data_IF_371909245257
#
_entry.id   IF_371909245257
#
_cell.length_a   1.000
_cell.length_b   1.000
_cell.length_c   1.000
_cell.angle_alpha   90.00
_cell.angle_beta   90.00
_cell.angle_gamma   90.00
#
_symmetry.space_group_name_H-M   'P 1'
#
loop_
_entity.id
_entity.type
_entity.pdbx_description
1 polymer ?
#
# COMPACT_ATOMS: atom_id res chain seq x y z
N UNK A 1 18.91 -54.38 -36.26
CA UNK A 1 20.58 -54.59 -36.05
C UNK A 1 20.98 -54.45 -34.56
N UNK A 2 21.69 -55.89 -34.22
CA UNK A 2 22.02 -55.58 -32.66
C UNK A 2 21.67 -54.72 -31.73
N UNK A 3 20.51 -54.41 -30.73
CA UNK A 3 20.75 -53.83 -29.60
C UNK A 3 21.89 -54.57 -28.60
N UNK A 4 23.12 -53.38 -28.20
CA UNK A 4 23.65 -54.22 -27.20
C UNK A 4 23.17 -53.49 -25.84
N UNK A 5 23.33 -54.33 -24.80
CA UNK A 5 22.91 -54.18 -23.55
C UNK A 5 23.91 -53.79 -22.66
N UNK A 6 23.92 -52.34 -21.65
CA UNK A 6 24.73 -51.99 -20.66
C UNK A 6 25.58 -51.60 -21.00
N UNK A 7 25.92 -49.98 -20.37
CA UNK A 7 27.01 -49.13 -20.06
C UNK A 7 26.57 -48.66 -18.69
N UNK A 8 27.05 -49.20 -17.70
CA UNK A 8 27.21 -48.96 -16.33
C UNK A 8 27.71 -47.51 -16.25
N UNK A 9 26.62 -46.99 -15.39
CA UNK A 9 26.82 -45.35 -15.23
C UNK A 9 27.93 -45.74 -13.97
N UNK A 10 29.41 -45.56 -13.77
CA UNK A 10 30.53 -45.32 -12.57
C UNK A 10 29.86 -44.55 -11.63
N UNK A 11 29.78 -45.00 -10.48
CA UNK A 11 29.61 -44.34 -9.57
C UNK A 11 31.38 -43.74 -9.20
N UNK A 12 31.34 -42.26 -9.36
CA UNK A 12 31.82 -41.28 -9.17
C UNK A 12 32.20 -41.10 -7.58
N UNK A 13 32.64 -41.87 -6.39
CA UNK A 13 33.20 -41.58 -5.31
C UNK A 13 33.03 -39.93 -5.30
N UNK A 14 32.21 -39.29 -4.62
CA UNK A 14 32.76 -37.89 -4.07
C UNK A 14 32.91 -37.26 -2.59
N UNK A 15 33.50 -37.36 -1.97
CA UNK A 15 33.83 -37.20 -0.52
C UNK A 15 32.92 -35.96 0.16
N UNK A 16 32.78 -36.06 1.38
CA UNK A 16 32.19 -35.57 2.60
C UNK A 16 31.71 -33.64 2.34
N UNK A 17 31.34 -33.49 1.05
CA UNK A 17 31.41 -31.98 1.24
C UNK A 17 30.03 -31.64 1.18
N UNK A 18 29.34 -30.43 1.75
CA UNK A 18 28.19 -29.60 2.30
C UNK A 18 27.18 -30.43 1.22
N UNK A 19 25.94 -31.23 2.32
CA UNK A 19 24.63 -31.64 1.40
C UNK A 19 24.05 -30.75 0.36
N UNK A 20 24.24 -29.60 0.60
CA UNK A 20 24.06 -28.40 -0.78
C UNK A 20 24.69 -28.79 -1.85
N UNK A 21 26.09 -28.45 -1.95
CA UNK A 21 27.24 -29.03 -2.82
C UNK A 21 26.48 -30.24 -3.74
N UNK A 22 26.43 -32.01 -2.80
CA UNK A 22 25.91 -33.05 -3.62
C UNK A 22 25.11 -32.88 -4.18
N UNK A 23 23.68 -31.76 -4.17
CA UNK A 23 22.57 -31.63 -4.60
C UNK A 23 22.50 -31.14 -5.71
N UNK A 24 23.54 -30.23 -5.84
CA UNK A 24 23.64 -29.26 -7.11
C UNK A 24 24.38 -30.18 -8.51
N UNK A 25 25.50 -30.95 -7.82
CA UNK A 25 25.76 -32.25 -8.35
C UNK A 25 24.82 -32.81 -9.23
N UNK A 26 24.03 -33.35 -8.53
CA UNK A 26 22.99 -34.36 -8.84
C UNK A 26 21.84 -33.72 -10.11
N UNK A 27 21.77 -32.31 -9.72
CA UNK A 27 21.18 -31.47 -10.83
C UNK A 27 21.60 -31.07 -12.29
N UNK A 28 22.49 -30.58 -12.20
CA UNK A 28 23.65 -30.59 -12.60
C UNK A 28 23.87 -31.95 -14.24
N UNK A 29 24.07 -33.53 -13.04
CA UNK A 29 24.19 -34.55 -14.08
C UNK A 29 22.70 -34.85 -14.92
N UNK A 30 21.95 -34.51 -13.55
CA UNK A 30 20.24 -34.60 -14.59
C UNK A 30 20.10 -33.70 -15.47
N UNK A 31 20.92 -32.51 -15.52
CA UNK A 31 20.56 -31.40 -16.60
C UNK A 31 21.15 -32.19 -17.89
N UNK A 32 22.40 -32.38 -17.65
CA UNK A 32 23.40 -32.87 -18.89
C UNK A 32 22.91 -34.35 -19.45
N UNK A 33 21.75 -35.09 -18.55
CA UNK A 33 21.65 -36.03 -19.46
C UNK A 33 20.02 -36.04 -20.29
N UNK A 34 19.46 -34.60 -19.41
CA UNK A 34 18.36 -33.81 -20.12
C UNK A 34 18.41 -33.62 -22.02
N UNK A 35 20.16 -32.59 -21.57
CA UNK A 35 20.26 -32.13 -22.75
C UNK A 35 20.78 -33.21 -23.64
N UNK A 36 21.10 -34.54 -23.45
CA UNK A 36 21.60 -35.26 -23.89
C UNK A 36 20.04 -35.87 -24.99
N UNK A 37 19.20 -36.25 -24.02
CA UNK A 37 18.36 -37.29 -24.54
C UNK A 37 17.19 -35.94 -25.74
N UNK A 38 17.36 -34.39 -24.97
CA UNK A 38 16.78 -33.53 -26.43
C UNK A 38 17.83 -33.43 -27.39
N UNK A 39 18.84 -33.56 -27.53
CA UNK A 39 19.90 -33.57 -28.75
C UNK A 39 19.25 -35.02 -29.32
N UNK A 40 19.41 -35.89 -28.92
CA UNK A 40 19.09 -37.20 -29.63
C UNK A 40 17.51 -37.24 -29.99
N UNK A 41 16.38 -36.74 -29.49
CA UNK A 41 14.97 -36.98 -30.02
C UNK A 41 14.87 -35.46 -31.11
N UNK A 42 15.77 -34.76 -31.31
CA UNK A 42 15.72 -33.56 -32.45
C UNK A 42 16.43 -34.18 -33.62
N UNK A 43 17.39 -35.32 -33.61
CA UNK A 43 18.36 -35.61 -34.19
C UNK A 43 16.92 -36.82 -35.15
N UNK A 44 16.58 -37.81 -33.88
CA UNK A 44 15.03 -38.60 -34.52
C UNK A 44 14.16 -38.14 -35.33
N UNK A 45 13.62 -37.02 -35.18
CA UNK A 45 12.72 -35.79 -35.43
C UNK A 45 13.24 -36.04 -36.64
N UNK A 46 14.66 -35.21 -37.18
CA UNK A 46 15.47 -34.99 -38.55
C UNK A 46 15.26 -36.19 -39.37
N UNK A 47 15.27 -37.33 -38.61
CA UNK A 47 15.61 -38.39 -39.38
C UNK A 47 14.09 -38.71 -40.00
N UNK A 48 13.36 -38.92 -38.97
CA UNK A 48 11.93 -39.38 -39.60
C UNK A 48 11.08 -38.58 -40.65
N UNK A 49 11.46 -37.00 -40.25
CA UNK A 49 11.47 -35.99 -41.35
C UNK A 49 11.71 -36.01 -42.92
N UNK A 50 12.84 -36.71 -42.99
CA UNK A 50 13.44 -37.14 -44.32
C UNK A 50 12.86 -37.97 -44.23
N UNK A 51 12.66 -38.96 -44.29
CA UNK A 51 12.16 -40.16 -44.39
C UNK A 51 10.26 -40.40 -44.71
N UNK A 52 9.87 -39.26 -44.66
CA UNK A 52 8.32 -38.75 -44.73
C UNK A 52 8.70 -38.40 -45.82
N UNK A 53 9.77 -37.76 -45.96
CA UNK A 53 9.57 -36.88 -47.49
C UNK A 53 10.32 -37.58 -48.66
N UNK A 54 10.87 -38.71 -48.46
CA UNK A 54 11.29 -40.22 -49.33
C UNK A 54 9.83 -40.37 -49.82
N UNK A 55 9.19 -40.95 -48.68
CA UNK A 55 7.76 -41.24 -49.03
C UNK A 55 7.14 -41.16 -49.74
N UNK A 56 7.01 -39.52 -49.54
CA UNK A 56 5.95 -38.32 -50.38
C UNK A 56 6.39 -38.57 -52.31
N UNK A 57 7.90 -38.79 -51.98
CA UNK A 57 8.53 -38.37 -53.56
C UNK A 57 7.97 -39.51 -53.96
N UNK A 58 8.03 -40.73 -53.52
CA UNK A 58 7.88 -41.98 -54.06
C UNK A 58 6.28 -42.30 -54.73
N UNK A 59 5.35 -41.85 -53.27
CA UNK A 59 3.75 -41.72 -53.84
C UNK A 59 3.60 -40.63 -54.62
N UNK A 60 4.40 -39.36 -55.30
CA UNK A 60 3.85 -38.63 -56.32
C UNK A 60 4.49 -39.59 -57.57
N UNK A 61 5.67 -40.23 -57.37
CA UNK A 61 5.91 -41.00 -58.96
C UNK A 61 4.88 -42.35 -59.05
N UNK A 62 4.48 -42.76 -58.07
CA UNK A 62 3.87 -44.07 -58.29
C UNK A 62 2.48 -43.35 -58.96
N UNK A 63 1.75 -42.26 -58.22
CA UNK A 63 0.61 -41.45 -58.41
C UNK A 63 0.65 -41.21 -59.96
N UNK A 64 1.69 -40.75 -60.63
CA UNK A 64 1.95 -40.47 -61.94
C UNK A 64 2.43 -41.61 -63.15
N UNK A 65 2.41 -42.77 -62.43
CA UNK A 65 3.06 -44.30 -62.59
C UNK A 65 1.50 -44.86 -63.15
N UNK A 66 0.37 -44.28 -62.25
CA UNK A 66 -0.66 -44.78 -62.60
C UNK A 66 -1.52 -44.08 -63.19
N UNK A 67 -1.44 -42.39 -63.34
CA UNK A 67 -2.58 -41.72 -64.25
C UNK A 67 -1.77 -42.42 -65.67
N UNK A 68 0.31 -42.41 -66.12
CA UNK A 68 0.26 -42.75 -67.38
C UNK A 68 -0.54 -43.95 -67.54
N UNK A 69 -0.64 -44.77 -66.98
CA UNK A 69 -1.23 -46.22 -67.07
C UNK A 69 -2.54 -46.28 -67.71
N UNK A 70 -3.34 -45.09 -66.64
CA UNK A 70 -5.17 -44.89 -66.56
C UNK A 70 -5.16 -44.47 -68.49
N UNK A 71 -4.57 -43.73 -68.70
CA UNK A 71 -4.54 -42.46 -70.15
C UNK A 71 -3.98 -43.97 -70.80
N UNK A 72 -3.21 -44.97 -70.90
CA UNK A 72 -2.88 -45.77 -71.56
C UNK A 72 -4.41 -46.51 -72.02
N UNK A 73 -4.98 -47.06 -70.99
CA UNK A 73 -5.82 -47.87 -71.41
C UNK A 73 -7.11 -47.33 -71.95
N UNK A 74 -7.37 -45.90 -71.30
CA UNK A 74 -8.15 -45.05 -71.99
C UNK A 74 -8.39 -45.36 -73.26
N UNK A 75 -6.83 -44.57 -73.75
CA UNK A 75 -6.40 -44.91 -75.49
C UNK A 75 -6.82 -46.29 -75.79
N UNK A 76 -6.74 -47.56 -74.88
CA UNK A 76 -6.56 -48.82 -75.98
C UNK A 76 -8.09 -49.02 -75.87
N UNK A 77 -9.08 -48.68 -74.89
CA UNK A 77 -10.54 -48.78 -74.77
C UNK A 77 -11.07 -47.80 -76.30
N UNK A 78 -10.81 -46.58 -76.14
CA UNK A 78 -11.16 -45.72 -77.49
C UNK A 78 -10.71 -46.46 -78.96
N UNK A 79 -9.31 -46.70 -78.79
CA UNK A 79 -8.96 -47.61 -80.22
C UNK A 79 -9.51 -48.49 -80.80
N UNK A 80 -9.89 -49.49 -79.74
CA UNK A 80 -11.02 -50.86 -79.80
C UNK A 80 -12.10 -50.63 -80.38
N UNK A 81 -13.18 -49.29 -79.35
CA UNK A 81 -14.43 -48.89 -79.96
C UNK A 81 -14.13 -47.81 -81.12
N UNK A 82 -13.48 -47.84 -81.58
CA UNK A 82 -13.08 -47.10 -83.01
C UNK A 82 -13.16 -48.46 -84.03
N UNK A 83 -12.56 -49.45 -83.57
CA UNK A 83 -12.36 -50.55 -84.34
C UNK A 83 -13.59 -51.76 -84.42
N UNK A 84 -14.38 -51.41 -83.21
CA UNK A 84 -15.53 -51.72 -83.59
C UNK A 84 -16.75 -51.07 -84.36
N UNK A 85 -16.63 -49.78 -84.76
CA UNK A 85 -17.23 -49.17 -85.34
C UNK A 85 -17.37 -48.90 -86.57
N UNK A 86 -15.17 -49.56 -86.83
CA UNK A 86 -15.38 -49.56 -87.99
C UNK A 86 -16.06 -50.76 -88.90
N UNK A 87 -15.58 -52.06 -87.94
CA UNK A 87 -16.32 -53.19 -88.00
C UNK A 87 -17.62 -53.18 -88.44
N UNK A 88 -18.62 -52.18 -87.54
CA UNK A 88 -19.94 -52.31 -87.50
C UNK A 88 -20.54 -51.25 -89.72
N UNK A 89 -19.15 -50.13 -89.86
CA UNK A 89 -19.62 -50.02 -91.07
C UNK A 89 -19.00 -50.43 -92.26
N UNK A 90 -18.09 -51.39 -91.96
CA UNK A 90 -17.15 -52.61 -92.85
C UNK A 90 -18.58 -53.35 -93.34
N UNK A 91 -19.89 -54.12 -92.41
CA UNK A 91 -20.33 -54.84 -92.40
C UNK A 91 -21.83 -53.75 -93.06
N UNK A 92 -22.01 -53.03 -92.81
CA UNK A 92 -23.19 -51.88 -93.53
C UNK A 92 -22.49 -51.66 -94.59
N UNK A 93 -21.94 -51.72 -95.26
CA UNK A 93 -20.98 -51.10 -96.51
C UNK A 93 -21.19 -52.93 -97.35
N UNK A 94 -20.44 -54.08 -96.45
CA UNK A 94 -20.77 -55.33 -97.44
C UNK A 94 -22.61 -55.74 -97.50
N UNK A 95 -23.16 -55.28 -96.88
CA UNK A 95 -24.78 -55.91 -97.33
C UNK A 95 -25.32 -55.48 -98.58
N UNK A 96 -24.30 -55.00 -99.34
CA UNK A 96 -24.18 -54.52 -101.20
C UNK A 96 -24.12 -55.90 -101.82
N UNK A 97 -23.57 -57.40 -101.50
CA UNK A 97 -22.48 -58.33 -102.89
C UNK A 97 -23.02 -59.09 -101.70
N UNK A 98 -24.27 -60.15 -101.21
CA UNK A 98 -24.24 -61.28 -100.99
C UNK A 98 -24.03 -62.34 -102.84
N UNK A 99 -23.10 -62.30 -103.12
CA UNK A 99 -22.55 -63.27 -104.08
C UNK A 99 -23.36 -64.57 -103.52
N UNK A 100 -24.07 -65.18 -103.98
CA UNK A 100 -24.85 -66.55 -103.65
C UNK A 100 -24.15 -67.78 -104.79
N UNK A 101 -23.13 -68.48 -103.78
CA UNK A 101 -22.47 -69.40 -104.26
C UNK A 101 -23.23 -70.75 -104.34
N UNK A 102 -24.22 -71.16 -105.13
CA UNK A 102 -25.43 -72.06 -105.33
C UNK A 102 -24.41 -72.49 -106.59
N UNK A 103 -23.59 -73.58 -105.84
CA UNK A 103 -23.38 -74.27 -107.11
C UNK A 103 -24.01 -75.24 -107.63
N UNK A 104 -23.95 -75.25 -108.92
CA UNK A 104 -25.71 -75.66 -109.73
C UNK A 104 -25.32 -77.44 -110.05
N UNK A 105 -26.60 -77.63 -109.42
CA UNK A 105 -26.88 -79.07 -110.41
C UNK A 105 -27.26 -78.85 -111.89
N UNK A 106 -26.73 -78.87 -112.49
CA UNK A 106 -26.69 -79.01 -114.52
C UNK A 106 -26.29 -80.07 -115.10
N UNK A 107 -27.17 -81.30 -114.91
CA UNK A 107 -27.19 -82.28 -115.71
C UNK A 107 -28.48 -82.62 -117.06
N UNK A 108 -27.94 -82.39 -118.04
CA UNK A 108 -28.51 -82.66 -119.26
C UNK A 108 -30.06 -82.85 -118.91
N UNK A 109 -30.84 -82.25 -120.31
CA UNK A 109 -30.39 -82.68 -121.82
C UNK A 109 -30.99 -84.20 -121.72
N UNK A 110 -31.82 -85.15 -122.35
CA UNK A 110 -32.18 -84.64 -124.07
C UNK A 110 -33.06 -85.40 -124.34
N UNK A 111 -34.10 -85.26 -124.69
CA UNK A 111 -35.57 -85.96 -126.11
C UNK A 111 -35.10 -87.41 -126.16
N UNK A 112 -36.16 -88.09 -125.88
CA UNK A 112 -36.61 -88.73 -126.60
C UNK A 112 -37.17 -88.48 -128.24
N UNK A 113 -36.06 -88.63 -129.13
CA UNK A 113 -36.33 -88.56 -130.86
C UNK A 113 -36.51 -90.02 -131.60
N UNK A 114 -37.45 -90.80 -131.55
CA UNK A 114 -37.53 -91.49 -132.48
C UNK A 114 -37.01 -90.53 -133.72
N UNK A 115 -36.03 -91.47 -134.80
CA UNK A 115 -35.74 -91.15 -136.02
C UNK A 115 -35.86 -92.48 -136.80
N UNK A 116 -36.93 -92.66 -137.47
CA UNK A 116 -37.42 -93.54 -138.84
C UNK A 116 -35.97 -93.89 -139.49
N UNK A 117 -35.99 -95.17 -139.64
CA UNK A 117 -35.10 -95.69 -141.24
C UNK A 117 -34.98 -95.02 -142.41
N UNK A 118 -33.67 -94.75 -142.77
CA UNK A 118 -33.84 -94.77 -144.24
C UNK A 118 -32.29 -94.18 -144.89
N UNK A 119 -31.33 -94.96 -145.02
CA UNK A 119 -30.54 -94.72 -146.10
C UNK A 119 -29.83 -93.50 -146.57
N UNK A 120 -28.24 -93.68 -146.78
CA UNK A 120 -26.98 -93.01 -147.54
C UNK A 120 -26.12 -93.28 -147.25
N UNK A 121 -25.41 -94.40 -148.04
CA UNK A 121 -23.77 -94.52 -148.24
C UNK A 121 -22.53 -94.19 -147.26
N UNK A 122 -22.05 -94.82 -147.27
CA UNK A 122 -20.42 -94.78 -147.25
C UNK A 122 -19.45 -93.92 -147.00
N UNK A 123 -20.00 -92.67 -146.69
CA UNK A 123 -18.86 -91.77 -145.71
C UNK A 123 -18.64 -91.48 -144.08
N UNK A 124 -19.77 -92.23 -143.68
CA UNK A 124 -20.29 -91.85 -141.74
C UNK A 124 -19.12 -92.61 -141.08
N UNK A 125 -18.66 -93.63 -141.84
CA UNK A 125 -17.81 -94.58 -140.97
C UNK A 125 -16.25 -93.94 -140.33
N UNK A 126 -15.81 -93.38 -141.15
CA UNK A 126 -14.52 -92.54 -140.90
C UNK A 126 -14.58 -91.19 -140.12
N UNK A 127 -15.38 -90.23 -140.30
CA UNK A 127 -16.22 -89.33 -139.19
C UNK A 127 -16.82 -90.10 -138.35
N UNK A 128 -17.02 -91.13 -137.78
CA UNK A 128 -17.63 -91.87 -136.65
C UNK A 128 -16.51 -92.57 -135.67
N UNK A 129 -15.32 -92.67 -136.26
CA UNK A 129 -14.48 -93.24 -135.84
C UNK A 129 -13.01 -92.32 -135.49
N UNK A 130 -12.96 -90.84 -136.08
CA UNK A 130 -12.03 -89.73 -135.70
C UNK A 130 -13.07 -89.47 -134.50
N UNK A 131 -14.37 -89.21 -134.64
CA UNK A 131 -14.93 -88.70 -133.30
C UNK A 131 -14.83 -89.49 -132.21
N UNK A 132 -15.14 -91.27 -132.06
CA UNK A 132 -14.83 -92.24 -130.96
C UNK A 132 -13.72 -91.73 -130.56
N UNK A 133 -12.35 -91.52 -131.12
CA UNK A 133 -10.86 -91.50 -130.82
C UNK A 133 -10.76 -89.82 -129.73
N UNK A 134 -11.83 -89.02 -130.52
CA UNK A 134 -11.49 -87.55 -129.94
C UNK A 134 -12.42 -87.50 -128.34
N UNK A 135 -13.76 -88.63 -128.52
CA UNK A 135 -14.13 -88.69 -127.15
C UNK A 135 -13.14 -89.67 -126.44
N UNK A 136 -12.38 -90.70 -126.98
CA UNK A 136 -11.57 -91.52 -125.50
C UNK A 136 -10.23 -90.58 -125.45
N UNK A 137 -9.82 -89.83 -125.99
CA UNK A 137 -8.80 -88.98 -125.61
C UNK A 137 -9.14 -88.06 -124.81
N UNK A 138 -10.52 -87.38 -124.88
CA UNK A 138 -11.25 -86.58 -123.78
C UNK A 138 -11.23 -87.23 -122.34
N UNK A 139 -11.94 -88.41 -122.83
CA UNK A 139 -12.52 -89.61 -121.70
C UNK A 139 -11.06 -89.58 -120.57
N UNK A 140 -9.92 -89.68 -121.32
CA UNK A 140 -8.75 -90.03 -120.63
C UNK A 140 -7.61 -88.95 -120.30
N UNK A 141 -8.25 -88.09 -120.79
CA UNK A 141 -7.63 -86.56 -120.36
C UNK A 141 -8.91 -86.12 -119.04
N UNK A 142 -10.29 -86.28 -118.85
CA UNK A 142 -10.96 -85.89 -117.70
C UNK A 142 -10.84 -87.17 -116.40
N UNK A 143 -10.20 -87.91 -117.27
CA UNK A 143 -9.71 -89.37 -115.70
C UNK A 143 -8.25 -88.88 -114.75
N UNK A 144 -7.66 -88.46 -116.09
CA UNK A 144 -6.35 -87.69 -115.45
C UNK A 144 -6.50 -86.47 -114.44
N UNK A 145 -7.74 -85.56 -115.24
CA UNK A 145 -8.11 -84.49 -114.36
C UNK A 145 -8.51 -84.80 -113.13
N UNK A 146 -9.70 -86.06 -113.16
CA UNK A 146 -10.29 -86.20 -112.09
C UNK A 146 -9.20 -86.98 -110.91
N UNK A 147 -8.18 -87.69 -111.65
CA UNK A 147 -7.04 -88.37 -110.58
C UNK A 147 -6.52 -87.17 -109.92
N UNK A 148 -5.85 -86.02 -110.41
CA UNK A 148 -5.28 -84.93 -109.76
C UNK A 148 -5.86 -84.54 -108.99
N UNK A 149 -7.42 -84.22 -109.12
CA UNK A 149 -8.23 -83.53 -108.15
C UNK A 149 -8.39 -84.35 -107.17
N UNK A 150 -8.40 -85.59 -107.31
CA UNK A 150 -8.99 -86.45 -106.11
C UNK A 150 -7.62 -86.35 -105.36
N UNK A 151 -6.23 -86.40 -105.73
CA UNK A 151 -5.12 -86.20 -104.67
C UNK A 151 -4.96 -84.90 -104.00
N UNK A 152 -5.54 -83.67 -105.18
CA UNK A 152 -5.79 -82.58 -104.33
C UNK A 152 -6.52 -82.07 -103.33
N UNK A 153 -7.01 -82.98 -103.22
CA UNK A 153 -8.74 -83.56 -102.14
C UNK A 153 -8.00 -83.68 -100.70
N UNK A 154 -7.45 -85.10 -101.91
CA UNK A 154 -6.74 -85.79 -100.31
C UNK A 154 -5.49 -85.05 -99.22
N UNK A 155 -4.72 -84.50 -100.35
CA UNK A 155 -3.56 -83.33 -99.93
C UNK A 155 -4.36 -82.27 -98.65
N UNK A 156 -5.40 -81.79 -99.00
CA UNK A 156 -5.94 -80.57 -98.29
C UNK A 156 -7.08 -81.31 -96.94
N UNK A 157 -7.53 -82.39 -97.15
CA UNK A 157 -7.96 -83.35 -95.90
C UNK A 157 -7.01 -83.21 -95.27
N UNK A 158 -5.71 -83.61 -95.18
CA UNK A 158 -4.33 -83.82 -94.38
C UNK A 158 -4.14 -82.43 -93.87
N UNK A 159 -4.11 -81.03 -94.35
CA UNK A 159 -3.96 -80.24 -94.09
C UNK A 159 -4.75 -80.35 -92.99
N UNK A 160 -6.46 -79.81 -93.55
CA UNK A 160 -7.24 -79.99 -92.45
C UNK A 160 -7.18 -80.32 -91.16
N UNK A 161 -7.07 -81.95 -91.02
CA UNK A 161 -6.86 -82.46 -89.49
C UNK A 161 -5.60 -81.68 -89.10
N UNK A 162 -4.53 -81.46 -89.47
CA UNK A 162 -3.17 -81.09 -88.96
C UNK A 162 -3.32 -79.71 -88.22
N UNK A 163 -4.39 -79.04 -88.96
CA UNK A 163 -5.20 -78.08 -88.61
C UNK A 163 -5.88 -78.05 -87.34
N UNK A 164 -6.90 -78.87 -87.45
CA UNK A 164 -7.68 -79.34 -86.41
C UNK A 164 -7.00 -79.66 -84.92
N UNK A 165 -6.26 -80.25 -85.23
CA UNK A 165 -5.20 -80.98 -84.00
C UNK A 165 -4.57 -79.64 -83.66
N UNK A 166 -4.15 -78.98 -84.33
CA UNK A 166 -3.34 -77.61 -83.55
C UNK A 166 -4.35 -76.64 -83.19
N UNK A 167 -5.59 -76.86 -82.95
CA UNK A 167 -6.45 -76.02 -82.87
C UNK A 167 -6.96 -76.59 -81.39
N UNK A 168 -7.33 -77.45 -81.41
CA UNK A 168 -7.34 -78.76 -80.27
C UNK A 168 -6.34 -78.56 -79.08
N UNK A 169 -5.28 -78.49 -79.89
CA UNK A 169 -3.75 -77.89 -78.63
C UNK A 169 -3.93 -76.60 -77.97
N UNK A 170 -4.20 -76.04 -78.81
CA UNK A 170 -3.97 -74.49 -78.42
C UNK A 170 -5.41 -74.46 -77.35
N UNK A 171 -6.26 -74.92 -78.08
CA UNK A 171 -7.69 -74.35 -77.10
C UNK A 171 -7.44 -75.12 -75.40
N UNK A 172 -6.75 -76.49 -75.70
CA UNK A 172 -5.99 -77.36 -74.17
C UNK A 172 -5.50 -76.12 -73.30
N UNK A 173 -3.86 -75.48 -74.65
CA UNK A 173 -3.09 -74.55 -73.53
C UNK A 173 -3.97 -73.67 -72.79
N UNK A 174 -4.66 -72.99 -73.45
CA UNK A 174 -5.80 -71.61 -73.26
C UNK A 174 -6.80 -71.88 -71.98
N UNK A 175 -7.00 -73.82 -72.23
CA UNK A 175 -7.91 -74.04 -70.55
C UNK A 175 -7.26 -74.09 -69.20
N UNK A 176 -5.80 -74.11 -69.68
CA UNK A 176 -4.84 -74.71 -68.33
C UNK A 176 -4.41 -73.51 -68.23
N UNK A 177 -4.07 -71.85 -69.34
CA UNK A 177 -4.05 -71.01 -68.57
C UNK A 177 -5.02 -69.69 -67.48
N UNK A 178 -6.40 -70.50 -67.97
CA UNK A 178 -7.72 -70.18 -67.55
C UNK A 178 -7.51 -70.53 -66.05
N UNK A 179 -7.16 -71.78 -66.27
CA UNK A 179 -7.57 -72.62 -64.97
C UNK A 179 -6.13 -71.79 -63.38
N UNK A 180 -5.13 -71.94 -64.25
CA UNK A 180 -4.09 -71.28 -63.38
C UNK A 180 -4.13 -69.62 -63.28
N UNK A 181 -5.03 -69.04 -63.90
CA UNK A 181 -4.93 -67.33 -63.69
C UNK A 181 -6.19 -67.48 -62.49
N UNK A 182 -7.14 -68.48 -63.00
CA UNK A 182 -8.08 -68.44 -61.64
C UNK A 182 -7.51 -68.36 -60.56
N UNK A 183 -6.54 -69.59 -60.07
CA UNK A 183 -5.83 -70.31 -59.01
C UNK A 183 -5.10 -69.02 -58.25
N UNK A 184 -4.27 -68.17 -59.15
CA UNK A 184 -3.61 -67.47 -58.86
C UNK A 184 -4.58 -65.76 -58.49
N UNK A 185 -5.00 -65.61 -59.27
CA UNK A 185 -6.54 -64.98 -58.68
C UNK A 185 -6.98 -64.77 -56.70
N UNK A 186 -7.62 -66.36 -56.78
CA UNK A 186 -7.99 -66.74 -55.46
C UNK A 186 -6.49 -66.69 -54.59
N UNK A 187 -5.64 -66.93 -55.16
CA UNK A 187 -4.36 -66.88 -53.65
C UNK A 187 -4.21 -65.33 -53.49
N UNK A 188 -4.26 -64.46 -54.32
CA UNK A 188 -3.91 -63.36 -54.43
C UNK A 188 -4.91 -62.96 -53.38
N UNK A 189 -5.78 -63.20 -53.86
CA UNK A 189 -7.47 -62.47 -52.83
C UNK A 189 -7.40 -62.71 -51.58
N UNK A 190 -6.88 -64.60 -51.54
CA UNK A 190 -6.42 -64.76 -49.94
C UNK A 190 -5.46 -64.43 -49.12
N UNK A 191 -4.70 -63.84 -49.81
CA UNK A 191 -3.35 -63.37 -49.26
C UNK A 191 -3.91 -61.41 -48.56
N UNK A 192 -4.61 -61.27 -49.92
CA UNK A 192 -5.30 -60.11 -49.46
C UNK A 192 -5.24 -59.90 -48.36
N UNK A 193 -6.76 -60.54 -48.38
CA UNK A 193 -7.74 -60.76 -46.77
C UNK A 193 -7.29 -61.26 -45.66
N UNK A 194 -5.65 -61.96 -45.71
CA UNK A 194 -4.96 -62.46 -44.47
C UNK A 194 -4.46 -60.61 -43.95
N UNK A 195 -3.48 -60.61 -44.82
CA UNK A 195 -3.09 -59.06 -44.67
C UNK A 195 -4.14 -57.85 -44.46
N UNK A 196 -4.62 -57.74 -44.95
CA UNK A 196 -6.11 -56.75 -44.16
C UNK A 196 -6.45 -57.52 -42.75
N UNK A 197 -6.65 -58.38 -42.38
CA UNK A 197 -7.03 -58.73 -41.27
C UNK A 197 -5.94 -58.31 -40.15
N UNK A 198 -5.06 -58.86 -40.57
CA UNK A 198 -3.44 -58.71 -40.00
C UNK A 198 -3.13 -57.11 -39.25
N UNK A 199 -3.75 -56.02 -40.50
CA UNK A 199 -3.67 -54.81 -40.00
C UNK A 199 -4.57 -54.26 -39.30
N UNK A 200 -6.10 -54.90 -39.57
CA UNK A 200 -7.08 -54.37 -38.96
C UNK A 200 -6.72 -54.35 -37.36
N UNK A 201 -6.34 -55.96 -37.26
CA UNK A 201 -6.09 -56.47 -35.50
C UNK A 201 -4.49 -55.63 -34.94
N UNK A 202 -4.02 -55.18 -35.97
CA UNK A 202 -2.63 -54.10 -35.25
C UNK A 202 -3.67 -52.73 -35.09
N UNK A 203 -4.46 -52.51 -35.93
CA UNK A 203 -5.13 -50.69 -35.44
C UNK A 203 -5.64 -50.38 -34.83
N UNK A 204 -6.43 -51.99 -34.49
CA UNK A 204 -7.30 -52.06 -33.01
C UNK A 204 -6.13 -52.43 -31.74
N UNK A 205 -5.41 -52.92 -31.97
CA UNK A 205 -3.99 -53.19 -30.90
C UNK A 205 -3.84 -51.57 -30.59
N UNK A 206 -3.47 -50.30 -31.69
CA UNK A 206 -3.36 -49.46 -31.42
C UNK A 206 -3.83 -48.57 -31.03
N UNK A 207 -5.05 -48.36 -31.29
CA UNK A 207 -6.58 -47.81 -30.91
C UNK A 207 -6.64 -47.84 -29.25
N UNK A 208 -6.49 -49.65 -28.85
CA UNK A 208 -6.36 -49.48 -27.09
C UNK A 208 -5.46 -49.10 -26.84
N UNK A 209 -4.34 -49.38 -26.72
CA UNK A 209 -3.05 -49.16 -26.72
C UNK A 209 -3.11 -47.32 -26.25
N UNK A 210 -3.64 -46.79 -27.25
CA UNK A 210 -3.73 -44.83 -27.29
C UNK A 210 -4.90 -44.23 -26.23
N UNK A 211 -6.14 -45.38 -26.14
CA UNK A 211 -6.87 -45.28 -24.93
C UNK A 211 -6.26 -45.12 -23.58
N UNK A 212 -5.34 -46.46 -23.12
CA UNK A 212 -5.08 -46.87 -22.61
C UNK A 212 -3.88 -45.43 -21.66
N UNK A 213 -3.05 -45.21 -22.53
CA UNK A 213 -1.93 -44.38 -22.37
C UNK A 213 -2.86 -42.79 -22.01
N UNK A 214 -4.15 -42.40 -22.96
CA UNK A 214 -4.87 -41.17 -22.28
C UNK A 214 -5.09 -41.42 -21.24
N UNK A 215 -5.80 -42.72 -20.79
CA UNK A 215 -6.42 -43.01 -19.15
C UNK A 215 -5.15 -42.48 -18.33
N UNK A 216 -4.39 -42.91 -18.32
CA UNK A 216 -2.92 -43.37 -17.90
C UNK A 216 -2.84 -41.91 -17.62
N UNK A 217 -2.57 -41.05 -18.44
CA UNK A 217 -2.10 -39.32 -18.64
C UNK A 217 -3.41 -38.83 -17.96
N UNK A 218 -4.39 -38.84 -17.58
CA UNK A 218 -5.66 -38.02 -17.16
C UNK A 218 -5.35 -38.58 -15.93
N UNK A 219 -5.24 -39.50 -15.24
CA UNK A 219 -4.67 -40.14 -13.54
C UNK A 219 -3.42 -39.44 -12.99
N UNK A 220 -2.40 -39.23 -13.73
CA UNK A 220 -1.04 -38.90 -13.43
C UNK A 220 -1.28 -37.33 -13.27
N UNK A 221 -1.98 -36.52 -14.37
CA UNK A 221 -2.73 -35.55 -14.08
C UNK A 221 -3.62 -35.34 -12.71
N UNK A 222 -4.46 -36.01 -12.73
CA UNK A 222 -5.14 -35.66 -11.68
C UNK A 222 -4.25 -36.66 -10.26
N UNK A 223 -3.67 -37.19 -10.11
CA UNK A 223 -3.07 -37.23 -8.91
C UNK A 223 -1.70 -36.37 -8.66
N UNK A 224 -1.16 -35.55 -9.60
CA UNK A 224 -0.51 -34.13 -9.35
C UNK A 224 -1.36 -33.07 -9.17
N UNK A 225 -2.32 -33.00 -9.67
CA UNK A 225 -3.56 -32.11 -9.17
C UNK A 225 -4.01 -32.06 -7.32
N UNK A 226 -4.55 -33.43 -7.52
CA UNK A 226 -4.41 -33.71 -5.65
C UNK A 226 -3.39 -33.41 -5.36
N UNK A 227 -1.91 -33.93 -5.33
CA UNK A 227 -1.02 -33.93 -4.30
C UNK A 227 -0.53 -31.98 -4.53
N UNK A 228 -0.59 -31.36 -4.99
CA UNK A 228 -0.70 -29.86 -5.40
C UNK A 228 -1.54 -29.44 -4.22
N UNK A 229 -2.91 -29.64 -3.95
CA UNK A 229 -4.22 -29.13 -3.53
C UNK A 229 -4.02 -29.67 -1.90
N UNK A 230 -3.17 -30.85 -1.84
CA UNK A 230 -3.24 -31.32 -0.54
C UNK A 230 -2.03 -30.52 0.27
N UNK A 231 -0.84 -29.66 -0.89
CA UNK A 231 0.10 -28.95 -0.08
C UNK A 231 -0.31 -28.22 -0.22
N UNK A 232 -0.97 -27.31 -0.94
CA UNK A 232 -1.42 -25.80 -0.67
C UNK A 232 -2.48 -25.74 0.73
N UNK A 233 -3.27 -26.93 0.74
CA UNK A 233 -4.04 -27.35 1.97
C UNK A 233 -3.67 -26.95 3.05
N UNK A 234 -2.37 -27.92 3.23
CA UNK A 234 -1.89 -27.90 4.64
C UNK A 234 -1.05 -26.57 5.08
N UNK A 235 -0.50 -26.07 3.83
CA UNK A 235 0.31 -24.65 4.13
C UNK A 235 -0.72 -23.68 4.35
N UNK A 236 -1.89 -23.24 3.75
CA UNK A 236 -2.98 -22.36 4.32
C UNK A 236 -3.25 -23.07 5.52
N UNK A 237 -3.41 -24.09 6.04
CA UNK A 237 -4.09 -24.62 7.68
C UNK A 237 -2.86 -24.00 8.61
N UNK A 238 -1.85 -23.89 8.11
CA UNK A 238 -0.28 -23.63 8.83
C UNK A 238 -0.31 -22.22 8.86
N UNK A 239 -1.12 -21.48 8.31
CA UNK A 239 -0.87 -20.08 7.76
C UNK A 239 -1.72 -19.58 8.82
N UNK A 240 -3.12 -20.24 8.48
CA UNK A 240 -4.34 -20.10 9.77
C UNK A 240 -3.88 -20.29 11.16
N UNK A 241 -3.35 -21.05 11.43
CA UNK A 241 -3.04 -21.05 12.70
C UNK A 241 -1.76 -20.55 13.54
N UNK A 242 -0.93 -19.56 12.31
CA UNK A 242 0.28 -18.74 12.63
C UNK A 242 -0.30 -17.18 13.00
N UNK A 243 -1.88 -17.21 12.02
CA UNK A 243 -2.80 -16.03 12.69
C UNK A 243 -3.37 -16.13 13.56
N UNK A 244 -3.86 -16.75 14.21
CA UNK A 244 -4.40 -17.22 15.23
C UNK A 244 -3.43 -17.05 16.48
N UNK A 245 -2.29 -17.48 16.18
CA UNK A 245 -1.48 -17.13 17.31
C UNK A 245 -1.20 -15.83 17.31
N UNK A 246 -0.60 -14.94 15.98
CA UNK A 246 -0.32 -13.88 15.60
C UNK A 246 -1.69 -12.63 16.32
N UNK A 247 -3.03 -12.91 16.36
CA UNK A 247 -4.25 -12.17 17.02
C UNK A 247 -3.69 -12.44 18.18
N UNK A 248 -4.26 -13.56 19.04
CA UNK A 248 -3.81 -13.54 20.20
C UNK A 248 -2.59 -12.78 20.76
N UNK A 249 -1.34 -13.10 20.21
CA UNK A 249 -0.29 -11.98 20.77
C UNK A 249 -0.25 -10.62 20.52
N UNK A 250 -1.31 -9.90 19.62
CA UNK A 250 -1.65 -8.77 19.59
C UNK A 250 -2.58 -8.42 20.54
N UNK A 251 -3.62 -9.38 20.77
CA UNK A 251 -4.18 -8.78 21.96
C UNK A 251 -3.46 -9.11 23.22
N UNK A 252 -2.90 -9.76 23.42
CA UNK A 252 -2.39 -9.27 24.56
C UNK A 252 -1.38 -8.71 24.87
N UNK A 253 -0.69 -8.10 23.93
CA UNK A 253 -0.09 -6.48 24.01
C UNK A 253 -0.95 -5.62 23.90
N UNK A 254 -2.20 -5.48 23.14
CA UNK A 254 -2.75 -4.77 23.55
C UNK A 254 -3.33 -4.21 25.03
N UNK A 255 -3.62 -5.43 25.71
CA UNK A 255 -4.46 -5.63 27.33
C UNK A 255 -3.37 -5.20 27.87
N UNK A 256 -1.46 -5.67 27.69
CA UNK A 256 -0.58 -4.77 28.17
C UNK A 256 -0.64 -2.96 28.38
N UNK A 257 -0.34 -2.78 27.17
CA UNK A 257 -0.56 -1.56 26.54
C UNK A 257 -1.94 -0.85 27.43
N UNK A 258 -3.09 -1.20 27.44
CA UNK A 258 -4.09 -0.53 28.33
C UNK A 258 -3.55 -0.82 30.14
N UNK A 259 -3.12 -1.88 30.28
CA UNK A 259 -2.43 -1.95 32.08
C UNK A 259 -1.35 -0.69 32.17
N UNK A 260 -0.33 -0.59 30.98
CA UNK A 260 0.34 0.29 30.77
C UNK A 260 -0.08 2.24 31.06
N UNK A 261 -1.27 1.94 30.39
CA UNK A 261 -1.59 3.23 30.09
C UNK A 261 -2.38 3.74 31.78
N UNK A 262 -3.12 3.16 31.90
CA UNK A 262 -3.63 2.72 33.34
C UNK A 262 -2.82 3.04 34.45
N UNK A 263 -1.46 2.66 34.75
CA UNK A 263 -0.18 3.07 35.49
C UNK A 263 -0.03 4.62 35.06
N UNK A 264 0.38 4.79 33.94
CA UNK A 264 0.69 5.76 33.76
C UNK A 264 -0.23 7.06 33.93
N UNK A 265 -1.94 7.04 34.02
CA UNK A 265 -2.50 8.10 34.30
C UNK A 265 -2.52 7.99 35.64
N UNK A 266 -2.09 6.70 36.74
CA UNK A 266 -1.99 6.82 37.54
C UNK A 266 -1.21 7.68 38.46
N UNK A 267 0.13 7.70 37.45
CA UNK A 267 1.45 8.14 37.99
C UNK A 267 1.33 9.69 37.30
N UNK A 268 1.06 9.70 36.50
CA UNK A 268 0.32 11.62 36.20
C UNK A 268 -0.25 12.09 37.08
N UNK A 269 -1.62 11.60 37.79
CA UNK A 269 -2.57 11.99 39.15
C UNK A 269 -1.58 11.99 39.73
N UNK A 270 -1.01 11.74 40.12
CA UNK A 270 0.29 11.33 41.72
C UNK A 270 1.23 12.64 41.41
N UNK A 271 1.39 12.83 40.25
CA UNK A 271 2.32 13.67 39.87
C UNK A 271 2.18 14.94 40.00
N UNK A 272 0.66 15.38 39.58
CA UNK A 272 -0.34 16.42 39.46
C UNK A 272 -0.49 16.97 40.75
N UNK A 273 -0.58 15.92 41.66
CA UNK A 273 -0.86 15.69 42.95
C UNK A 273 0.37 16.56 44.05
N UNK A 274 1.07 15.88 43.30
CA UNK A 274 2.47 16.47 44.24
C UNK A 274 3.10 17.68 43.56
N UNK A 275 2.94 17.82 42.73
CA UNK A 275 3.26 19.47 42.17
C UNK A 275 2.23 20.40 42.65
N UNK A 276 0.64 20.25 42.86
CA UNK A 276 0.04 21.22 43.20
C UNK A 276 0.30 21.55 45.15
N UNK A 277 0.96 20.23 45.57
CA UNK A 277 1.58 20.29 46.87
C UNK A 277 2.27 21.25 47.20
N UNK A 278 3.57 20.95 46.38
CA UNK A 278 4.81 21.82 45.97
C UNK A 278 4.32 23.54 45.75
N UNK A 279 3.89 23.55 45.38
CA UNK A 279 3.45 25.08 44.80
C UNK A 279 2.36 25.48 46.18
N UNK A 280 1.67 24.33 46.58
CA UNK A 280 0.98 25.37 48.13
C UNK A 280 1.95 25.43 48.74
N UNK A 281 3.41 24.72 49.01
CA UNK A 281 4.33 24.74 49.88
C UNK A 281 5.40 25.66 49.86
N UNK A 282 5.22 25.94 48.31
CA UNK A 282 6.01 27.34 48.06
C UNK A 282 5.31 28.56 48.34
N UNK A 283 3.63 28.44 48.12
CA UNK A 283 2.81 30.06 48.11
C UNK A 283 3.11 29.96 50.01
N UNK A 284 3.09 29.38 50.56
CA UNK A 284 3.37 28.92 52.19
C UNK A 284 4.68 29.87 52.49
N UNK A 285 5.88 29.17 51.95
CA UNK A 285 6.74 29.88 52.38
C UNK A 285 7.27 30.99 51.74
N UNK A 286 6.68 31.81 50.60
CA UNK A 286 6.52 32.92 50.15
C UNK A 286 6.14 33.81 51.13
N UNK A 287 4.84 33.17 51.44
CA UNK A 287 4.20 34.23 52.62
C UNK A 287 4.81 34.08 53.66
N UNK A 288 5.30 33.20 54.14
CA UNK A 288 6.25 33.47 55.81
C UNK A 288 7.64 34.63 55.34
N UNK A 289 8.20 34.50 54.12
CA UNK A 289 9.14 35.40 53.65
C UNK A 289 8.67 36.71 53.74
N UNK A 290 7.64 36.97 53.13
CA UNK A 290 6.63 38.14 52.80
C UNK A 290 6.97 38.70 53.89
N UNK A 291 5.83 38.41 56.01
CA UNK A 291 5.91 38.29 56.77
C UNK A 291 7.10 38.75 57.23
N UNK A 292 8.15 37.64 57.09
CA UNK A 292 9.67 38.24 57.62
C UNK A 292 10.16 39.22 56.98
N UNK A 293 9.91 39.51 55.84
CA UNK A 293 10.67 40.66 55.33
C UNK A 293 10.01 41.80 55.91
N UNK A 294 8.82 41.86 56.19
CA UNK A 294 7.80 42.89 56.77
C UNK A 294 8.19 43.19 57.88
N UNK A 295 8.18 42.43 58.72
CA UNK A 295 9.09 42.28 60.73
C UNK A 295 9.80 42.69 60.31
N UNK A 296 11.01 42.27 59.63
CA UNK A 296 12.32 43.24 59.88
C UNK A 296 12.54 44.47 59.04
N UNK A 297 11.56 44.96 58.25
CA UNK A 297 11.28 46.43 57.80
C UNK A 297 10.69 47.38 58.95
N UNK A 298 10.16 46.40 59.86
CA UNK A 298 9.02 47.13 61.16
C UNK A 298 10.09 47.46 62.40
N UNK A 299 10.75 46.20 62.83
CA UNK A 299 12.33 46.52 63.74
C UNK A 299 13.12 47.39 63.15
N UNK A 300 13.95 47.24 61.70
CA UNK A 300 14.45 48.51 61.55
C UNK A 300 13.84 49.93 61.70
N UNK A 301 12.45 50.19 61.37
CA UNK A 301 12.08 51.98 62.06
C UNK A 301 12.10 51.57 62.95
N UNK A 302 11.63 50.70 64.24
CA UNK A 302 11.79 50.98 65.27
C UNK A 302 13.06 51.11 66.16
N UNK A 303 13.75 50.49 65.54
CA UNK A 303 16.04 50.99 66.04
C UNK A 303 16.12 52.00 65.45
N UNK A 304 15.52 52.64 64.23
CA UNK A 304 15.69 53.87 64.02
C UNK A 304 14.91 55.05 65.02
N UNK A 305 13.65 54.98 64.83
CA UNK A 305 12.68 55.41 65.74
C UNK A 305 13.35 56.16 67.14
N UNK A 306 13.59 54.80 67.81
CA UNK A 306 14.66 54.80 68.97
C UNK A 306 16.00 54.87 69.14
N UNK A 307 16.44 54.99 68.26
CA UNK A 307 18.33 55.71 67.83
C UNK A 307 17.82 57.36 67.78
N UNK A 308 16.74 57.47 67.47
CA UNK A 308 16.28 59.24 66.81
C UNK A 308 15.95 59.68 68.79
N UNK A 309 14.97 59.18 69.47
CA UNK A 309 14.02 59.34 70.70
C UNK A 309 15.77 59.18 71.53
N UNK A 310 16.56 58.73 71.39
CA UNK A 310 17.99 58.68 72.29
C UNK A 310 18.18 59.91 72.38
N UNK A 311 18.43 59.92 71.21
CA UNK A 311 19.34 61.18 70.37
C UNK A 311 18.33 62.34 71.05
N UNK A 312 17.20 62.79 71.41
CA UNK A 312 16.57 63.96 71.64
C UNK A 312 16.76 63.57 73.05
N UNK A 313 16.83 62.60 73.96
CA UNK A 313 16.50 62.31 75.19
C UNK A 313 17.94 63.01 75.59
N UNK A 314 19.11 62.61 75.17
CA UNK A 314 20.71 63.10 75.09
C UNK A 314 20.17 64.79 75.21
N UNK A 315 19.67 64.80 74.35
CA UNK A 315 19.77 66.70 73.80
C UNK A 315 18.80 67.69 74.76
N UNK A 316 17.64 66.52 75.56
CA UNK A 316 17.01 67.60 76.73
C UNK A 316 17.86 67.01 77.91
N UNK A 317 18.36 66.17 78.16
CA UNK A 317 19.46 66.30 79.68
C UNK A 317 20.34 67.34 79.33
N UNK A 318 21.00 67.70 78.21
CA UNK A 318 21.90 68.78 78.38
C UNK A 318 20.93 69.88 78.57
N UNK A 319 19.98 70.18 78.04
CA UNK A 319 19.46 71.57 78.56
C UNK A 319 18.87 71.22 80.06
N UNK A 320 18.48 70.41 80.94
CA UNK A 320 18.56 70.49 82.01
C UNK A 320 19.68 70.96 82.62
N UNK A 321 20.57 70.47 82.75
CA UNK A 321 22.18 70.86 83.15
C UNK A 321 22.34 72.15 83.12
N UNK A 322 21.93 72.90 82.19
CA UNK A 322 22.23 74.53 81.95
C UNK A 322 21.32 75.13 82.10
N UNK A 323 20.23 74.36 83.49
CA UNK A 323 19.21 75.43 83.91
C UNK A 323 19.15 75.36 85.84
N UNK A 324 20.10 74.63 86.45
CA UNK A 324 20.00 74.51 87.81
C UNK A 324 20.97 75.74 88.62
N UNK A 325 20.83 76.81 88.20
CA UNK A 325 21.60 78.02 89.18
C UNK A 325 20.72 79.52 88.98
N UNK A 326 19.79 79.66 90.16
CA UNK A 326 19.41 80.97 90.45
C UNK A 326 18.28 81.21 91.09
N UNK A 327 18.23 80.88 92.79
CA UNK A 327 16.69 81.63 93.42
C UNK A 327 17.61 83.10 93.40
N UNK A 328 16.36 83.99 93.55
CA UNK A 328 16.40 85.07 94.81
C UNK A 328 14.99 86.38 93.97
N UNK A 329 13.90 86.00 94.78
CA UNK A 329 12.79 87.06 95.58
C UNK A 329 12.84 88.85 94.91
N UNK A 330 12.87 89.09 93.69
CA UNK A 330 12.85 90.66 93.27
C UNK A 330 12.65 90.55 92.09
N UNK A 331 11.78 89.41 91.49
CA UNK A 331 11.26 89.97 89.81
C UNK A 331 10.84 91.09 89.48
N UNK A 332 11.40 91.72 88.90
CA UNK A 332 10.62 92.82 87.48
C UNK A 332 10.06 92.67 86.68
N UNK A 333 8.80 92.88 86.09
CA UNK A 333 7.83 92.60 85.47
C UNK A 333 8.04 93.86 84.19
N UNK A 334 8.28 93.64 82.92
CA UNK A 334 8.43 94.31 81.90
C UNK A 334 7.19 94.12 81.19
N UNK A 335 6.51 95.48 80.83
CA UNK A 335 5.32 95.86 80.01
C UNK A 335 4.98 96.76 79.36
N UNK A 336 3.83 97.21 78.60
CA UNK A 336 3.36 98.34 77.79
C UNK A 336 2.42 99.17 78.91
N UNK A 337 2.53 99.63 79.28
CA UNK A 337 1.95 100.90 80.05
C UNK A 337 0.95 101.52 79.11
N UNK A 338 -0.54 101.51 78.78
CA UNK A 338 -1.13 102.32 78.14
C UNK A 338 -2.11 103.81 79.06
N UNK A 339 -1.66 104.64 78.44
CA UNK A 339 -2.63 105.64 78.70
C UNK A 339 -3.33 106.54 78.18
N UNK A 340 -3.93 107.40 78.43
CA UNK A 340 -5.08 108.81 77.33
C UNK A 340 -4.08 109.21 76.60
N UNK A 341 -2.55 109.32 76.56
CA UNK A 341 -1.62 110.36 75.79
C UNK A 341 -0.56 109.13 75.20
N UNK A 342 -1.03 107.64 75.35
CA UNK A 342 0.07 106.40 74.10
C UNK A 342 0.64 105.18 74.59
N UNK A 343 1.27 104.75 74.67
CA UNK A 343 1.40 103.63 74.69
C UNK A 343 3.05 103.63 75.09
N UNK A 344 3.56 103.64 76.24
CA UNK A 344 5.00 103.48 76.96
C UNK A 344 5.63 102.33 77.58
N UNK A 345 6.72 101.60 77.68
CA UNK A 345 7.83 100.81 78.50
C UNK A 345 7.37 101.12 79.74
N UNK A 346 6.98 100.08 80.41
CA UNK A 346 6.73 100.45 82.45
C UNK A 346 7.28 99.55 82.71
N UNK A 347 8.01 99.05 84.38
CA UNK A 347 8.73 98.19 84.89
C UNK A 347 7.77 97.73 86.04
N UNK A 348 7.38 97.10 86.14
CA UNK A 348 6.06 96.50 87.75
C UNK A 348 6.88 95.80 88.33
N UNK A 349 7.11 96.18 89.46
CA UNK A 349 7.73 95.14 90.79
C UNK A 349 7.23 95.89 92.36
N UNK A 350 6.74 94.59 92.89
CA UNK A 350 6.39 94.57 94.42
C UNK A 350 7.24 94.73 95.25
N UNK A 351 7.36 95.80 96.34
CA UNK A 351 8.61 95.42 97.20
C UNK A 351 7.88 95.62 98.48
N UNK A 352 8.61 95.25 99.63
CA UNK A 352 8.28 95.12 101.24
C UNK A 352 9.23 95.82 101.43
N UNK A 353 9.11 96.76 102.69
CA UNK A 353 9.23 97.57 103.87
C UNK A 353 8.78 97.51 104.81
N UNK A 354 9.65 97.12 106.04
CA UNK A 354 9.57 96.87 107.55
C UNK A 354 9.92 98.47 107.31
N UNK A 355 9.30 99.10 108.06
CA UNK A 355 8.98 100.46 108.69
C UNK A 355 9.04 100.66 109.73
N UNK A 356 10.50 100.51 110.69
CA UNK A 356 10.58 100.23 112.53
C UNK A 356 11.42 98.99 112.52
N UNK A 357 11.62 99.15 113.88
CA UNK A 357 12.44 98.10 114.36
C UNK A 357 11.28 96.79 115.10
N UNK A 358 10.34 97.20 115.05
CA UNK A 358 9.49 96.02 115.03
C UNK A 358 8.48 95.39 113.98
N UNK A 359 8.51 93.94 114.04
CA UNK A 359 8.76 92.84 113.26
C UNK A 359 6.76 93.33 112.52
N UNK A 360 6.43 94.04 113.13
CA UNK A 360 4.84 93.85 113.05
C UNK A 360 3.93 95.32 111.76
N UNK A 361 5.00 96.17 111.71
CA UNK A 361 4.34 96.96 110.16
C UNK A 361 5.29 96.75 108.99
N UNK A 362 5.52 96.04 108.91
CA UNK A 362 5.78 95.68 107.50
C UNK A 362 4.49 96.31 106.04
N UNK A 363 5.12 97.06 105.11
CA UNK A 363 4.12 98.00 104.67
C UNK A 363 4.71 96.83 102.84
N UNK A 364 3.77 96.46 102.23
CA UNK A 364 3.69 96.04 100.79
C UNK A 364 3.54 97.18 99.87
N UNK A 365 4.25 97.68 99.24
CA UNK A 365 4.52 98.46 97.87
C UNK A 365 4.50 98.13 96.40
N UNK A 366 3.37 98.08 95.55
CA UNK A 366 3.59 98.31 94.04
C UNK A 366 4.29 99.69 93.88
N UNK A 367 5.28 99.09 92.95
CA UNK A 367 6.38 100.34 92.25
C UNK A 367 6.06 100.05 90.73
N UNK A 368 5.77 101.20 90.10
CA UNK A 368 6.02 101.34 88.32
C UNK A 368 6.58 102.10 87.98
N UNK A 369 7.53 101.71 87.71
CA UNK A 369 9.32 102.48 86.70
C UNK A 369 8.63 102.97 85.57
N UNK A 370 8.69 103.88 84.78
CA UNK A 370 8.82 104.49 83.76
C UNK A 370 9.82 104.58 83.22
N UNK A 371 10.44 104.10 81.72
CA UNK A 371 11.25 104.45 80.81
C UNK A 371 11.78 105.52 81.05
N UNK A 372 11.52 106.58 81.54
CA UNK A 372 12.44 108.00 81.79
C UNK A 372 12.64 107.96 83.74
N UNK A 373 13.10 107.40 83.81
CA UNK A 373 13.64 106.69 85.19
C UNK A 373 12.94 107.39 86.45
N UNK A 374 11.78 107.74 86.08
CA UNK A 374 10.52 108.40 87.00
C UNK A 374 9.52 107.20 87.35
N UNK A 375 10.05 106.82 89.22
CA UNK A 375 9.22 105.74 89.89
C UNK A 375 8.15 106.12 90.04
N UNK A 376 6.90 105.55 90.64
CA UNK A 376 5.77 105.98 91.40
C UNK A 376 5.26 104.62 92.38
N UNK A 377 5.46 104.88 93.74
CA UNK A 377 5.55 103.97 94.52
C UNK A 377 3.85 104.13 95.25
N UNK A 378 3.26 103.39 95.67
CA UNK A 378 2.31 103.34 96.18
C UNK A 378 1.67 102.27 96.90
N UNK A 379 1.31 102.64 98.45
CA UNK A 379 1.21 101.47 99.10
C UNK A 379 -0.52 100.61 98.81
N UNK A 380 0.06 99.40 98.54
CA UNK A 380 -1.16 98.40 98.31
C UNK A 380 -2.81 98.98 99.41
N UNK A 381 -2.23 99.11 100.98
CA UNK A 381 -3.42 99.60 101.49
C UNK A 381 -4.62 100.62 100.91
N UNK A 382 -3.81 101.32 99.90
CA UNK A 382 -3.92 102.62 99.36
C UNK A 382 -4.77 102.33 97.61
N UNK A 383 -4.54 101.15 97.04
CA UNK A 383 -5.49 100.36 96.16
C UNK A 383 -6.31 100.26 95.68
N UNK A 384 -7.33 100.51 95.40
CA UNK A 384 -8.80 100.22 95.20
C UNK A 384 -9.16 98.79 94.67
N UNK A 385 -8.86 98.76 93.41
CA UNK A 385 -8.72 97.48 92.72
C UNK A 385 -7.94 97.17 91.78
N UNK A 386 -7.13 96.01 91.66
CA UNK A 386 -6.25 95.30 91.08
C UNK A 386 -6.91 93.97 90.66
N UNK A 387 -7.21 93.85 89.19
CA UNK A 387 -7.43 92.72 88.51
C UNK A 387 -6.94 92.15 87.07
N UNK A 388 -6.69 91.65 86.60
CA UNK A 388 -6.87 90.74 85.09
C UNK A 388 -7.88 91.27 84.02
N UNK A 389 -7.87 91.53 83.00
CA UNK A 389 -9.06 91.46 81.94
C UNK A 389 -8.88 90.39 81.34
N UNK A 390 -9.79 89.55 81.90
CA UNK A 390 -10.20 88.72 80.89
C UNK A 390 -9.77 88.21 79.33
N UNK A 391 -8.93 87.45 78.67
CA UNK A 391 -8.43 87.14 76.98
C UNK A 391 -7.54 88.39 76.80
N UNK A 392 -7.47 89.20 77.75
CA UNK A 392 -6.28 89.78 77.27
C UNK A 392 -5.19 89.65 78.48
N UNK A 393 -3.98 89.49 77.88
CA UNK A 393 -2.51 89.52 78.99
C UNK A 393 -1.88 91.05 79.42
N UNK A 394 -3.36 91.53 80.29
CA UNK A 394 -3.48 93.06 80.76
C UNK A 394 -3.90 92.92 82.52
N UNK A 395 -3.31 94.18 82.64
CA UNK A 395 -3.39 93.99 84.68
C UNK A 395 -4.46 95.93 84.39
N UNK A 396 -5.47 95.56 85.12
CA UNK A 396 -5.80 96.97 85.25
C UNK A 396 -5.70 97.05 86.80
N UNK A 397 -5.41 98.27 87.30
CA UNK A 397 -5.38 98.75 88.62
C UNK A 397 -5.94 100.29 88.85
N UNK A 398 -6.26 100.36 90.02
CA UNK A 398 -7.26 102.00 90.24
C UNK A 398 -6.62 102.24 92.06
N UNK A 399 -6.14 103.44 91.72
CA UNK A 399 -6.34 104.18 93.15
C UNK A 399 -6.38 105.78 93.31
N UNK A 400 -6.89 106.05 94.41
CA UNK A 400 -7.41 107.65 94.45
C UNK A 400 -6.12 108.62 94.48
N UNK A 401 -6.76 109.54 93.54
CA UNK A 401 -5.91 110.56 93.47
C UNK A 401 -6.29 111.82 94.70
N UNK A 402 -4.89 111.99 95.23
CA UNK A 402 -5.11 113.26 96.30
C UNK A 402 -5.49 114.24 96.13
N UNK A 403 -5.64 114.61 94.99
CA UNK A 403 -6.19 116.69 94.30
C UNK A 403 -8.23 116.24 94.67
N UNK A 404 -8.63 117.34 94.78
CA UNK A 404 -9.98 117.52 95.17
C UNK A 404 -11.22 117.35 94.28
N UNK A 405 -10.95 116.76 93.04
CA UNK A 405 -11.96 116.17 92.11
C UNK A 405 -11.86 114.81 92.46
N UNK A 406 -12.36 113.68 92.85
CA UNK A 406 -12.36 112.77 93.33
C UNK A 406 -12.66 111.47 91.61
N UNK A 407 -12.09 111.20 91.18
CA UNK A 407 -11.75 110.42 89.85
C UNK A 407 -10.64 109.29 90.19
N UNK A 408 -11.09 107.96 90.15
CA UNK A 408 -10.25 106.92 90.46
C UNK A 408 -9.65 107.11 89.32
N UNK A 409 -8.02 106.69 89.13
CA UNK A 409 -7.24 106.66 87.66
C UNK A 409 -6.93 105.35 87.54
N UNK A 410 -7.57 105.08 86.66
CA UNK A 410 -7.41 103.63 86.23
C UNK A 410 -6.12 103.14 85.32
N UNK A 411 -5.41 102.59 85.10
CA UNK A 411 -3.72 102.35 84.75
C UNK A 411 -4.00 100.71 84.15
N UNK A 412 -3.61 100.81 83.19
CA UNK A 412 -3.64 99.55 82.19
C UNK A 412 -2.23 99.23 81.62
N UNK A 413 -1.87 97.86 82.11
CA UNK A 413 -0.58 97.55 82.20
C UNK A 413 -0.24 95.69 81.55
N UNK A 414 -0.19 95.66 79.97
CA UNK A 414 0.07 94.83 79.07
C UNK A 414 1.33 93.90 79.45
N UNK A 415 1.07 92.93 80.02
CA UNK A 415 2.35 91.96 79.92
C UNK A 415 2.22 90.24 80.42
N UNK A 416 3.11 89.66 79.22
CA UNK A 416 2.71 88.52 79.75
C UNK A 416 2.47 88.03 80.97
N UNK A 417 2.93 88.32 81.98
CA UNK A 417 3.25 87.35 82.94
C UNK A 417 2.14 88.35 83.84
N UNK A 418 0.87 88.41 83.56
CA UNK A 418 -0.34 89.19 83.90
C UNK A 418 -1.24 88.08 84.94
N UNK A 419 -1.46 86.82 84.43
CA UNK A 419 -1.46 86.09 85.23
C UNK A 419 -0.59 85.46 86.79
N UNK A 420 0.81 85.60 86.58
CA UNK A 420 1.67 85.66 87.88
C UNK A 420 1.98 86.61 88.98
N UNK A 421 1.52 88.15 87.96
CA UNK A 421 1.37 89.05 88.46
C UNK A 421 0.30 89.53 89.74
N UNK A 422 -1.09 89.32 89.29
CA UNK A 422 -2.17 89.17 89.88
C UNK A 422 -2.14 87.83 90.98
N UNK A 423 -2.01 86.91 90.70
CA UNK A 423 -1.75 86.01 91.93
C UNK A 423 -0.85 86.50 92.86
N UNK A 424 0.06 86.98 92.78
CA UNK A 424 1.41 87.48 93.69
C UNK A 424 0.55 88.62 94.09
N UNK A 425 -0.06 89.27 93.48
CA UNK A 425 -1.12 90.62 94.14
C UNK A 425 -1.97 90.58 95.26
N UNK A 426 -2.90 88.75 94.95
CA UNK A 426 -3.55 88.87 96.22
C UNK A 426 -3.06 87.92 96.94
N UNK A 427 -1.93 87.37 96.73
CA UNK A 427 -1.38 86.75 98.22
C UNK A 427 -0.56 87.64 99.02
N UNK A 428 -0.33 88.93 98.91
CA UNK A 428 0.09 90.18 99.24
C UNK A 428 -0.82 90.66 99.70
N UNK A 429 -1.97 90.74 99.89
CA UNK A 429 -3.53 90.94 100.20
C UNK A 429 -3.62 89.92 101.36
N UNK A 430 -3.98 88.39 101.02
CA UNK A 430 -4.35 87.64 101.95
C UNK A 430 -3.08 87.85 103.29
N UNK A 431 -1.62 88.06 102.72
CA UNK A 431 -0.61 87.73 104.18
C UNK A 431 -0.57 90.03 104.98
N UNK A 432 -1.78 90.40 103.88
CA UNK A 432 -1.84 91.88 105.09
C UNK A 432 -2.82 91.27 105.85
N UNK A 433 -4.08 90.91 105.56
CA UNK A 433 -5.37 90.67 105.97
C UNK A 433 -5.10 89.86 107.12
N UNK A 434 -3.95 89.00 107.52
CA UNK A 434 -3.62 88.12 108.36
C UNK A 434 -3.21 88.35 109.44
N UNK A 435 -2.05 89.52 108.96
CA UNK A 435 -1.27 90.45 109.74
C UNK A 435 -2.12 91.24 110.67
N UNK A 436 -3.27 92.22 110.20
CA UNK A 436 -4.16 92.89 110.52
C UNK A 436 -4.84 92.17 111.72
N UNK A 437 -5.17 90.88 111.90
CA UNK A 437 -6.65 90.33 112.04
C UNK A 437 -5.66 89.92 113.33
N UNK A 438 -4.19 89.69 113.89
CA UNK A 438 -3.74 89.07 114.64
C UNK A 438 -3.28 90.45 115.44
N UNK A 439 -3.86 91.67 115.10
CA UNK A 439 -3.01 92.74 115.96
C UNK A 439 -4.91 93.47 115.88
N UNK A 440 -5.89 93.06 115.57
CA UNK A 440 -7.14 94.45 116.62
C UNK A 440 -7.19 93.28 117.36
N UNK A 441 -7.23 94.28 119.08
CA UNK A 441 -8.04 93.67 120.26
C UNK A 441 -9.14 93.51 120.32
N UNK A 442 -9.65 92.43 120.73
CA UNK A 442 -11.36 92.30 120.57
C UNK A 442 -12.09 93.43 121.29
#
# INVERSE_FOLDING_TARGET
MSVTPGEEVAQEEVAPGNPLESKLATYKQKLKILKKAYIEEQSEKEAFKKQILSLCNTNEKLQKDLEEMEQKYLNCYRNNQELHDQIIQEKSNTSGSRGSLYWGNNSTKESDRKYSSGSANGQNEQVLTLKINQLEEKIKHLKDEIEEKEHEIEEKQHETRDTEDRLREVAKELSQYKDEFETEKTKLHEQFDAKKKELDTKIQRILAEEQEFKAAQERIAKDKIQEVVEKETKERDALKERIEVLEKELNDKDDQFLKQGVQMDEIKTKLTISQENEVKLQNDNDCQKEMIEAMQKILQKHEKDNQMLAEKLVAFKQQIIDSDKFKTENQKYEGLRYTSFGKGRATLYFIEENVGNNKTDTKFSLVLEYGSGKAFKISIAEMTDFYKIEGTNQICFSWPDKSWLKKNRTETFETPYAEIIVEKYLRIIEEMEEIQERHTPA
#
